data_IF_924645136600
#
_entry.id   IF_924645136600
#
_cell.length_a   1.000
_cell.length_b   1.000
_cell.length_c   1.000
_cell.angle_alpha   90.00
_cell.angle_beta   90.00
_cell.angle_gamma   90.00
#
_symmetry.space_group_name_H-M   'P 1'
#
loop_
_entity.id
_entity.type
_entity.pdbx_description
1 polymer ?
#
# COMPACT_ATOMS: atom_id res chain seq x y z
N UNK A 1 -0.70 2.66 14.88
CA UNK A 1 -1.37 1.52 14.26
C UNK A 1 -1.94 0.14 15.01
N UNK A 2 -0.71 -0.57 15.47
CA UNK A 2 -1.44 -1.36 15.81
C UNK A 2 -2.80 -1.53 17.24
N UNK A 3 -2.80 -0.08 18.05
CA UNK A 3 -4.07 -0.08 18.87
C UNK A 3 -5.30 0.54 17.85
N UNK A 4 -5.11 1.41 17.04
CA UNK A 4 -6.06 1.82 15.88
C UNK A 4 -6.72 0.19 15.30
N UNK A 5 -6.22 -0.68 14.73
CA UNK A 5 -6.41 -2.08 14.32
C UNK A 5 -6.76 -2.73 15.37
N UNK A 6 -6.49 -2.61 16.53
CA UNK A 6 -7.07 -3.69 18.01
C UNK A 6 -8.49 -3.18 18.07
N UNK A 7 -8.69 -1.90 18.49
CA UNK A 7 -9.74 -1.15 18.87
C UNK A 7 -10.64 -0.57 17.92
N UNK A 8 -10.58 -1.25 16.85
CA UNK A 8 -11.76 -0.96 16.22
C UNK A 8 -13.13 -1.43 16.39
N UNK A 9 -14.01 -1.26 15.99
CA UNK A 9 -15.21 -2.24 16.50
C UNK A 9 -16.08 -2.81 14.98
N UNK A 10 -15.12 -2.56 14.22
CA UNK A 10 -15.59 -2.96 12.41
C UNK A 10 -14.33 -3.78 12.34
N UNK A 11 -14.52 -4.58 11.34
CA UNK A 11 -13.31 -5.08 10.66
C UNK A 11 -12.43 -3.76 10.12
N UNK A 12 -11.40 -4.13 10.35
CA UNK A 12 -9.59 -3.65 10.37
C UNK A 12 -9.48 -3.49 8.80
N UNK A 13 -9.37 -2.66 7.94
CA UNK A 13 -9.05 -2.74 6.67
C UNK A 13 -7.24 -2.63 6.50
N UNK A 14 -6.67 -2.90 5.91
CA UNK A 14 -5.20 -3.01 5.60
C UNK A 14 -5.30 -3.00 3.65
N UNK A 15 -5.07 -2.33 2.68
CA UNK A 15 -5.34 -2.08 1.41
C UNK A 15 -3.75 -2.37 1.12
N UNK A 16 -3.40 -3.11 -0.28
CA UNK A 16 -2.28 -2.93 -0.96
C UNK A 16 -2.05 -2.27 -2.02
N UNK A 17 -1.18 -1.56 -2.08
CA UNK A 17 -0.79 -0.89 -3.59
C UNK A 17 0.00 -1.77 -4.19
N UNK A 18 -0.39 -2.76 -5.26
CA UNK A 18 0.63 -3.55 -5.84
C UNK A 18 0.02 -3.25 -7.15
N UNK A 19 1.29 -3.06 -8.45
CA UNK A 19 1.26 -2.50 -9.76
C UNK A 19 1.39 -4.25 -10.74
N UNK A 20 2.55 -5.42 -10.19
CA UNK A 20 2.17 -6.43 -10.92
C UNK A 20 2.37 -7.52 -9.42
N UNK A 21 2.65 -8.89 -10.18
CA UNK A 21 3.10 -9.99 -9.35
C UNK A 21 3.36 -11.36 -10.05
N UNK A 22 4.12 -11.83 -9.95
CA UNK A 22 4.69 -12.51 -10.35
C UNK A 22 3.46 -14.37 -11.07
N UNK A 23 2.23 -13.86 -10.04
CA UNK A 23 1.23 -14.91 -10.51
C UNK A 23 0.14 -14.51 -11.25
N UNK A 24 0.09 -13.29 -11.10
CA UNK A 24 -1.18 -12.47 -11.86
C UNK A 24 -0.52 -11.21 -13.01
N UNK A 25 0.69 -11.44 -13.41
CA UNK A 25 1.51 -10.73 -14.09
C UNK A 25 1.06 -9.24 -13.94
N UNK A 26 1.12 -8.34 -14.98
CA UNK A 26 0.38 -7.21 -14.82
C UNK A 26 -0.88 -6.77 -14.16
N UNK A 27 -1.07 -6.45 -13.33
CA UNK A 27 -2.46 -6.06 -12.33
C UNK A 27 -3.11 -4.83 -12.54
N UNK A 28 -2.38 -3.89 -12.76
CA UNK A 28 -2.45 -2.56 -12.74
C UNK A 28 -1.31 -1.63 -13.75
N UNK A 29 -1.79 -0.76 -14.70
CA UNK A 29 -1.24 0.00 -15.00
C UNK A 29 -0.44 1.32 -13.62
N UNK A 30 0.45 1.30 -13.74
CA UNK A 30 1.33 2.30 -13.23
C UNK A 30 1.02 3.70 -13.12
N UNK A 31 0.35 3.92 -11.88
CA UNK A 31 -0.56 5.43 -11.25
C UNK A 31 0.33 5.70 -10.00
N UNK A 32 -0.08 7.15 -10.34
CA UNK A 32 -0.11 8.09 -8.91
C UNK A 32 -0.26 6.96 -7.44
N UNK A 33 0.77 6.82 -6.87
CA UNK A 33 0.49 6.13 -5.62
C UNK A 33 -0.10 7.08 -4.23
N UNK A 34 0.21 8.18 -4.83
CA UNK A 34 -0.30 9.31 -3.47
C UNK A 34 -1.76 9.19 -3.57
N UNK A 35 -2.16 9.19 -5.44
CA UNK A 35 -3.97 9.41 -5.55
C UNK A 35 -4.51 7.76 -5.03
N UNK A 36 -3.96 6.99 -5.30
CA UNK A 36 -4.32 5.44 -4.90
C UNK A 36 -4.92 5.63 -2.93
N UNK A 37 -3.45 5.70 -2.57
CA UNK A 37 -2.95 6.22 -1.21
C UNK A 37 -4.65 6.95 -0.53
N UNK A 38 -4.87 8.08 -0.86
CA UNK A 38 -5.98 8.65 -0.43
C UNK A 38 -7.23 8.22 -0.66
N UNK A 39 -7.46 7.98 -2.38
CA UNK A 39 -8.62 7.02 -2.61
C UNK A 39 -8.99 5.84 -1.49
N UNK A 40 -8.28 5.15 -1.12
CA UNK A 40 -8.53 4.22 0.11
C UNK A 40 -8.52 4.47 1.52
N UNK A 41 -7.74 5.41 1.59
CA UNK A 41 -7.82 6.02 3.05
C UNK A 41 -9.36 6.56 3.64
N UNK A 42 -9.82 7.36 1.75
CA UNK A 42 -11.14 7.86 2.16
C UNK A 42 -12.22 6.53 1.99
N UNK A 43 -11.72 5.70 1.44
CA UNK A 43 -12.66 3.79 1.29
C UNK A 43 -12.89 3.62 2.76
N UNK A 44 -12.13 3.93 3.80
CA UNK A 44 -11.72 3.28 4.93
C UNK A 44 -11.13 2.42 5.39
N UNK A 45 -9.37 2.42 4.53
CA UNK A 45 -8.86 1.45 4.81
C UNK A 45 -7.78 2.25 6.00
N UNK A 46 -7.30 1.71 7.19
CA UNK A 46 -6.84 1.69 8.37
C UNK A 46 -5.34 1.72 8.19
N UNK A 47 -5.03 1.16 7.29
CA UNK A 47 -3.64 0.91 6.95
C UNK A 47 -3.08 0.86 5.72
N UNK A 48 -2.26 1.52 4.96
CA UNK A 48 -1.61 0.89 3.30
C UNK A 48 -0.30 0.05 3.29
N UNK A 49 -0.54 -1.02 2.66
CA UNK A 49 0.81 -1.70 2.21
C UNK A 49 1.11 -0.98 0.78
N UNK A 50 2.72 -0.96 0.81
CA UNK A 50 3.02 -0.68 -0.15
C UNK A 50 4.24 -0.85 -0.73
N UNK A 51 4.28 -1.70 -1.59
CA UNK A 51 5.48 -2.62 -2.83
C UNK A 51 6.36 -1.67 -2.59
N UNK A 52 7.50 -1.98 -2.27
CA UNK A 52 8.89 -1.44 -3.19
C UNK A 52 9.59 -2.03 -3.83
N UNK A 53 9.64 -2.96 -3.61
CA UNK A 53 9.90 -4.22 -5.07
C UNK A 53 9.90 -4.09 -6.30
N UNK A 54 10.79 -3.65 -7.34
CA UNK A 54 10.42 -3.37 -8.37
C UNK A 54 10.51 -4.49 -9.54
N UNK A 55 11.31 -5.83 -9.59
CA UNK A 55 11.29 -6.44 -10.49
C UNK A 55 10.28 -7.05 -10.90
N UNK A 56 9.35 -7.79 -9.71
CA UNK A 56 8.44 -8.56 -9.36
C UNK A 56 7.20 -8.49 -9.24
N UNK A 57 7.40 -6.68 -8.78
CA UNK A 57 6.08 -6.40 -8.19
C UNK A 57 5.72 -4.61 -8.90
N UNK A 58 6.78 -4.14 -9.95
CA UNK A 58 6.64 -2.75 -10.55
C UNK A 58 6.62 -2.02 -9.06
N UNK A 59 7.20 -2.25 -8.21
CA UNK A 59 7.32 -1.11 -6.84
C UNK A 59 8.25 -0.38 -7.12
N UNK A 60 7.79 0.63 -6.08
CA UNK A 60 9.31 1.09 -6.25
C UNK A 60 9.54 1.99 -4.37
N UNK A 61 10.63 2.56 -3.57
CA UNK A 61 10.62 3.30 -2.75
C UNK A 61 10.06 4.43 -2.53
N UNK A 62 10.52 4.93 -3.76
CA UNK A 62 9.52 6.69 -4.02
C UNK A 62 8.24 6.38 -3.56
N UNK A 63 7.42 5.10 -4.07
CA UNK A 63 6.18 5.27 -3.50
C UNK A 63 5.71 5.18 -2.53
N UNK A 64 6.55 4.54 -1.30
CA UNK A 64 6.21 5.04 -0.07
C UNK A 64 6.93 5.72 0.45
N UNK A 65 7.64 6.75 0.34
CA UNK A 65 8.48 7.74 0.72
C UNK A 65 7.45 9.30 0.03
N UNK A 66 6.90 9.05 -0.71
CA UNK A 66 5.49 9.92 -1.35
C UNK A 66 3.88 9.81 -0.77
N UNK A 67 3.98 8.52 -0.14
CA UNK A 67 3.13 8.13 0.37
C UNK A 67 2.49 8.41 1.62
N UNK A 68 3.90 8.43 2.34
CA UNK A 68 3.60 8.40 3.83
C UNK A 68 3.88 10.14 4.43
N UNK A 69 3.33 10.74 3.03
CA UNK A 69 4.15 12.35 3.29
C UNK A 69 1.97 12.46 3.54
N UNK A 70 1.15 11.46 3.20
CA UNK A 70 -0.14 11.90 3.41
C UNK A 70 -0.61 11.20 4.48
N UNK A 71 0.26 10.17 5.09
CA UNK A 71 -0.14 9.26 5.94
C UNK A 71 0.64 8.49 6.82
N UNK A 72 0.20 8.60 8.14
CA UNK A 72 0.75 7.93 8.84
C UNK A 72 1.05 6.49 9.43
N UNK A 73 0.04 5.69 8.44
CA UNK A 73 0.18 4.14 8.73
C UNK A 73 0.14 3.13 7.40
N UNK A 74 1.52 3.38 7.14
CA UNK A 74 1.96 2.81 5.98
C UNK A 74 3.02 1.54 5.97
N UNK A 75 2.88 0.10 5.41
CA UNK A 75 3.24 -0.96 5.71
C UNK A 75 4.51 -0.67 4.43
N UNK A 76 5.60 -0.96 4.54
CA UNK A 76 6.61 -1.50 3.54
C UNK A 76 6.51 -2.80 3.40
N UNK A 77 5.96 -3.25 2.29
CA UNK A 77 6.49 -4.57 1.64
C UNK A 77 7.68 -4.97 0.67
N UNK A 78 8.69 -5.11 1.71
CA UNK A 78 9.62 -5.52 1.00
C UNK A 78 10.18 -6.80 0.86
N UNK A 79 10.13 -7.44 -0.61
CA UNK A 79 10.56 -9.08 -0.68
C UNK A 79 12.57 -8.64 -0.52
N UNK A 80 13.07 -9.16 0.17
CA UNK A 80 14.32 -9.64 -0.19
C UNK A 80 14.32 -10.95 -0.88
N UNK A 81 14.86 -10.95 -1.96
CA UNK A 81 15.55 -12.30 -2.46
C UNK A 81 16.43 -12.75 -2.04
#
# INVERSE_FOLDING_TARGET
MQESIRSNSHASLITEIKFSSPAEGDIRQISDPVQIAKSMISGGAQALSILTQPYLFNGSPEYLSRSEKCENSIINEGHHD
#
